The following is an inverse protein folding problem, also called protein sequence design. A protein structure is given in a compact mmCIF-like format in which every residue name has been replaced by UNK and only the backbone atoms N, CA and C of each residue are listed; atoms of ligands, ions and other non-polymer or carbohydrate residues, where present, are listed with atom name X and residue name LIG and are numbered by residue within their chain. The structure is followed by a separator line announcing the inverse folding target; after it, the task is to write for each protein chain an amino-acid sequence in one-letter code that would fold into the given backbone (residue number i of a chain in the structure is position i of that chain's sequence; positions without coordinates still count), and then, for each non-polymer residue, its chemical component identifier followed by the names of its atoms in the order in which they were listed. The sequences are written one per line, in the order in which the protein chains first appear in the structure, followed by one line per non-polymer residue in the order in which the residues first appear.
data_IF_080404469419
#
_entry.id   IF_080404469419
#
_cell.length_a   1.000
_cell.length_b   1.000
_cell.length_c   1.000
_cell.angle_alpha   90.00
_cell.angle_beta   90.00
_cell.angle_gamma   90.00
#
_symmetry.space_group_name_H-M   'P 1'
#
loop_
_entity.id
_entity.type
_entity.pdbx_description
1 polymer ?
#
# COMPACT_ATOMS: atom_id res chain seq x y z
N UNK A 1 -12.34 -15.65 -1.77
CA UNK A 1 -11.82 -16.73 -1.23
C UNK A 1 -12.26 -16.10 0.44
N UNK A 2 -13.09 -16.86 1.59
CA UNK A 2 -12.95 -16.36 2.38
C UNK A 2 -11.81 -16.31 3.89
N UNK A 3 -11.09 -17.03 3.38
CA UNK A 3 -10.02 -16.88 4.52
C UNK A 3 -8.60 -15.45 4.10
N UNK A 4 -9.27 -15.03 2.82
CA UNK A 4 -8.05 -13.27 2.96
C UNK A 4 -9.76 -12.56 2.73
N UNK A 5 -10.87 -12.62 2.59
CA UNK A 5 -11.89 -11.96 2.56
C UNK A 5 -11.64 -11.19 4.73
N UNK A 6 -11.65 -12.10 5.18
CA UNK A 6 -11.96 -12.08 6.65
C UNK A 6 -10.45 -11.37 6.88
N UNK A 7 -9.14 -11.89 7.01
CA UNK A 7 -8.25 -11.45 7.26
C UNK A 7 -8.06 -9.96 6.38
N UNK A 8 -8.68 -9.44 5.49
CA UNK A 8 -8.27 -8.09 4.95
C UNK A 8 -10.03 -6.74 5.75
N UNK A 9 -10.44 -7.86 6.78
CA UNK A 9 -11.71 -7.14 7.45
C UNK A 9 -10.68 -6.73 8.79
N UNK A 10 -10.23 -7.40 8.98
CA UNK A 10 -9.64 -7.41 10.75
C UNK A 10 -8.20 -6.35 10.52
N UNK A 11 -7.29 -6.29 8.81
CA UNK A 11 -6.76 -5.49 9.24
C UNK A 11 -7.16 -4.19 8.44
N UNK A 12 -8.10 -4.10 7.73
CA UNK A 12 -8.86 -2.50 7.45
C UNK A 12 -9.23 -2.57 8.43
N UNK A 13 -10.20 -3.12 9.88
CA UNK A 13 -10.90 -2.36 11.06
C UNK A 13 -9.63 -2.09 12.07
N UNK A 14 -8.69 -2.75 11.92
CA UNK A 14 -7.17 -2.11 13.43
C UNK A 14 -6.72 -0.78 12.41
N UNK A 15 -6.85 -0.71 11.27
CA UNK A 15 -5.73 0.16 10.75
C UNK A 15 -6.87 1.68 10.87
N UNK A 16 -8.15 1.70 10.83
CA UNK A 16 -8.85 2.39 10.40
C UNK A 16 -9.71 3.18 11.89
N UNK A 17 -9.46 2.55 12.70
CA UNK A 17 -9.85 2.56 14.22
C UNK A 17 -8.40 3.53 14.97
N UNK A 18 -7.41 3.41 13.91
CA UNK A 18 -6.13 4.33 14.76
C UNK A 18 -6.10 5.27 14.24
N UNK A 19 -6.83 6.04 12.98
CA UNK A 19 -6.69 6.52 12.71
C UNK A 19 -8.02 7.56 12.41
N UNK A 20 -9.24 7.11 12.76
CA UNK A 20 -10.42 7.65 12.48
C UNK A 20 -10.65 9.00 13.31
N UNK A 21 -10.10 9.15 14.47
CA UNK A 21 -10.44 10.11 15.43
C UNK A 21 -9.46 10.85 15.42
N UNK A 22 -8.08 11.49 14.45
CA UNK A 22 -7.56 12.23 15.32
C UNK A 22 -6.59 13.18 14.30
N UNK A 23 -7.03 12.45 12.89
CA UNK A 23 -6.41 13.09 11.77
C UNK A 23 -6.53 14.20 10.77
N UNK A 24 -6.39 15.44 10.38
CA UNK A 24 -6.38 15.56 9.06
C UNK A 24 -6.57 15.28 7.96
N UNK A 25 -7.41 14.86 7.19
CA UNK A 25 -7.46 14.19 5.93
C UNK A 25 -7.42 12.32 6.20
N UNK A 26 -8.33 11.88 7.05
CA UNK A 26 -8.17 10.77 7.79
C UNK A 26 -8.48 9.29 6.74
N UNK A 27 -8.87 9.46 5.27
CA UNK A 27 -9.54 8.94 4.16
C UNK A 27 -8.32 8.70 3.77
N UNK A 28 -7.67 9.60 3.45
CA UNK A 28 -6.04 9.56 3.15
C UNK A 28 -5.25 9.05 3.78
N UNK A 29 -5.30 9.53 4.75
CA UNK A 29 -4.29 8.47 5.86
C UNK A 29 -4.75 7.23 5.88
N UNK A 30 -5.58 6.60 6.31
CA UNK A 30 -6.13 5.50 6.41
C UNK A 30 -5.68 4.63 5.04
N UNK A 31 -6.14 5.49 3.81
CA UNK A 31 -5.62 4.77 2.55
C UNK A 31 -4.10 4.52 2.25
N UNK A 32 -3.36 5.46 2.53
CA UNK A 32 -2.05 5.41 2.47
C UNK A 32 -1.09 4.19 3.45
N UNK A 33 -1.79 4.24 4.75
CA UNK A 33 -1.21 3.27 5.56
C UNK A 33 -1.73 1.62 5.01
N UNK A 34 -2.75 1.26 4.60
CA UNK A 34 -3.12 0.28 4.39
C UNK A 34 -2.03 -0.44 3.06
N UNK A 35 -2.18 1.00 2.24
CA UNK A 35 -1.12 0.80 1.19
C UNK A 35 0.50 0.91 1.69
N UNK A 36 1.15 1.16 2.31
CA UNK A 36 1.83 1.30 3.05
C UNK A 36 2.43 -0.06 3.73
N UNK A 37 0.97 -0.84 4.19
CA UNK A 37 1.68 -2.62 4.87
C UNK A 37 1.57 -3.45 3.75
N UNK A 38 0.78 -3.00 2.53
CA UNK A 38 0.39 -4.15 1.60
C UNK A 38 2.09 -3.83 1.03
N UNK A 39 3.23 -2.90 1.08
CA UNK A 39 4.25 -2.97 0.10
C UNK A 39 5.25 -3.27 0.86
N UNK A 40 5.29 -2.73 2.41
CA UNK A 40 5.94 -3.74 3.15
C UNK A 40 6.04 -5.37 3.74
N UNK A 41 4.51 -5.56 3.62
CA UNK A 41 4.45 -6.63 3.15
C UNK A 41 4.98 -8.02 2.24
N UNK A 42 4.68 -6.96 0.55
CA UNK A 42 5.37 -8.22 -0.02
C UNK A 42 6.93 -7.80 -0.51
N UNK A 43 7.51 -6.83 -0.21
CA UNK A 43 9.06 -6.77 -0.07
C UNK A 43 9.25 -8.25 1.43
N UNK A 44 8.40 -8.32 2.55
CA UNK A 44 8.95 -9.36 3.77
C UNK A 44 8.98 -10.72 3.01
N UNK A 45 7.89 -10.94 1.92
CA UNK A 45 7.50 -11.91 1.45
C UNK A 45 8.50 -12.69 0.16
N UNK A 46 9.31 -11.61 -0.10
CA UNK A 46 10.01 -11.99 -1.42
C UNK A 46 11.50 -11.84 -1.10
N UNK A 47 11.98 -11.12 0.04
CA UNK A 47 13.21 -10.78 0.18
C UNK A 47 13.57 -11.55 1.79
N UNK A 48 14.19 -12.32 1.82
CA UNK A 48 14.59 -12.82 2.99
C UNK A 48 15.18 -11.94 3.95
N UNK A 49 14.94 -11.65 5.33
CA UNK A 49 15.59 -10.27 6.60
C UNK A 49 16.56 -10.78 6.46
N UNK A 50 17.42 -11.25 5.73
CA UNK A 50 19.19 -11.78 6.05
C UNK A 50 19.71 -10.57 5.11
N UNK A 51 18.78 -10.13 4.06
CA UNK A 51 19.62 -10.02 2.75
C UNK A 51 19.42 -7.89 2.34
N UNK A 52 18.53 -7.85 3.46
CA UNK A 52 18.55 -6.14 3.13
C UNK A 52 19.67 -5.15 4.29
N UNK A 53 20.35 -5.01 3.52
CA UNK A 53 22.09 -4.43 4.88
C UNK A 53 20.75 -3.42 4.85
N UNK A 54 21.54 -3.02 6.64
CA UNK A 54 21.07 -1.84 7.43
C UNK A 54 21.70 -0.20 6.60
N UNK A 55 22.67 -0.74 5.59
CA UNK A 55 23.00 0.87 5.31
C UNK A 55 21.88 1.01 4.05
N UNK A 56 21.08 -0.19 3.22
CA UNK A 56 20.22 0.23 2.30
C UNK A 56 18.95 0.53 2.43
N UNK A 57 18.29 1.68 2.64
CA UNK A 57 17.15 1.84 2.28
C UNK A 57 16.06 1.25 1.22
N UNK A 58 16.72 1.06 -0.08
CA UNK A 58 15.99 0.80 -0.92
C UNK A 58 15.80 -0.33 -1.54
N UNK A 59 15.41 -0.83 -2.01
CA UNK A 59 15.08 -2.15 -2.44
C UNK A 59 14.56 -2.02 -4.13
N UNK A 60 15.87 -2.92 -4.76
CA UNK A 60 15.46 -3.60 -6.46
C UNK A 60 15.41 -4.74 -6.95
N UNK A 61 14.21 -5.14 -6.85
CA UNK A 61 13.94 -7.06 -6.84
C UNK A 61 13.27 -7.08 -8.10
N UNK A 62 13.76 -7.69 -8.82
CA UNK A 62 12.45 -7.84 -10.46
C UNK A 62 11.39 -9.42 -9.56
N UNK A 63 11.59 -9.60 -8.75
CA UNK A 63 10.36 -10.45 -8.31
C UNK A 63 9.34 -9.47 -7.54
N UNK A 64 9.62 -8.59 -6.65
CA UNK A 64 9.04 -7.21 -5.93
C UNK A 64 7.46 -6.82 -7.58
N UNK A 65 8.64 -6.34 -8.52
CA UNK A 65 8.14 -6.01 -9.69
C UNK A 65 7.11 -6.98 -9.81
N UNK A 66 7.28 -8.00 -10.52
CA UNK A 66 6.32 -9.12 -10.89
C UNK A 66 5.33 -9.08 -10.27
N UNK A 67 5.01 -9.21 -8.85
CA UNK A 67 4.36 -9.19 -8.05
C UNK A 67 3.11 -8.12 -8.62
N UNK A 68 3.72 -6.81 -8.50
CA UNK A 68 3.01 -5.41 -8.40
C UNK A 68 2.22 -5.32 -9.52
N UNK A 69 3.03 -6.30 -10.99
CA UNK A 69 2.15 -5.78 -12.65
C UNK A 69 2.44 -6.88 -13.26
N UNK A 70 3.26 -7.57 -13.32
CA UNK A 70 2.74 -8.75 -14.49
C UNK A 70 1.96 -8.63 -15.17
N UNK A 71 1.95 -8.91 -16.92
CA UNK A 71 1.01 -8.73 -17.39
C UNK A 71 -0.05 -9.65 -17.47
N UNK A 72 -0.01 -10.90 -16.51
CA UNK A 72 -0.91 -12.18 -16.58
C UNK A 72 -1.85 -11.92 -15.32
N UNK A 73 -3.10 -12.40 -15.02
CA UNK A 73 -4.13 -11.90 -14.33
C UNK A 73 -3.48 -12.63 -12.33
N UNK A 74 -4.01 -12.02 -11.87
CA UNK A 74 -3.92 -11.48 -10.23
C UNK A 74 -2.71 -10.87 -9.62
N UNK A 75 -2.35 -9.30 -10.39
CA UNK A 75 -1.20 -8.76 -9.68
C UNK A 75 -2.16 -7.50 -8.82
N UNK A 76 -1.18 -6.98 -8.10
CA UNK A 76 -1.66 -6.08 -6.47
C UNK A 76 -2.75 -5.11 -7.13
N UNK A 77 -2.43 -4.39 -8.70
CA UNK A 77 -2.82 -3.38 -9.56
C UNK A 77 -4.42 -4.12 -9.67
N UNK A 78 -4.35 -5.47 -10.53
CA UNK A 78 -5.78 -5.61 -10.60
C UNK A 78 -6.15 -5.79 -9.50
N UNK A 79 -6.13 -6.29 -8.29
CA UNK A 79 -6.42 -6.37 -6.52
C UNK A 79 -7.53 -5.11 -6.41
N UNK A 80 -6.43 -4.29 -6.06
CA UNK A 80 -6.81 -2.81 -5.76
C UNK A 80 -7.28 -2.12 -6.78
N UNK A 81 -7.31 -2.89 -7.86
CA UNK A 81 -8.22 -1.82 -8.89
C UNK A 81 -9.97 -1.93 -9.11
N UNK A 82 -9.83 -3.45 -8.92
CA UNK A 82 -11.19 -4.39 -8.66
C UNK A 82 -11.88 -3.39 -7.66
N UNK A 83 -11.50 -2.89 -7.05
CA UNK A 83 -11.96 -1.51 -5.63
C UNK A 83 -12.26 -0.56 -6.36
N UNK A 84 -11.25 0.05 -7.20
CA UNK A 84 -11.85 1.49 -7.87
C UNK A 84 -12.79 1.57 -9.04
N UNK A 85 -12.81 0.33 -9.77
CA UNK A 85 -13.70 -0.44 -10.67
C UNK A 85 -15.26 -0.42 -10.38
N UNK A 86 -15.43 -1.31 -9.03
CA UNK A 86 -16.65 -1.01 -8.14
C UNK A 86 -17.26 -0.08 -7.54
N UNK A 87 -16.29 1.17 -7.48
CA UNK A 87 -16.84 2.66 -6.82
C UNK A 87 -16.98 3.40 -8.62
N UNK A 88 -16.95 3.16 -10.11
CA UNK A 88 -17.38 3.13 -10.91
C UNK A 88 -15.84 4.42 -12.21
N UNK A 89 -15.16 3.44 -11.54
CA UNK A 89 -13.69 4.16 -12.20
C UNK A 89 -14.14 2.87 -13.61
N UNK A 90 -13.63 3.66 -15.16
CA UNK A 90 -13.82 2.59 -15.53
C UNK A 90 -12.62 2.08 -16.03
N UNK A 91 -12.66 0.56 -16.47
CA UNK A 91 -11.04 -0.46 -16.10
C UNK A 91 -10.13 0.28 -17.10
N UNK A 92 -10.52 0.76 -18.49
CA UNK A 92 -10.04 1.57 -18.96
C UNK A 92 -8.78 2.90 -18.85
N UNK A 93 -9.54 3.03 -17.73
CA UNK A 93 -9.32 4.16 -17.28
C UNK A 93 -8.04 4.51 -15.79
N UNK A 94 -8.04 2.55 -16.11
CA UNK A 94 -6.93 2.49 -14.89
C UNK A 94 -5.39 2.62 -14.91
N UNK A 95 -4.61 3.41 -14.22
CA UNK A 95 -2.99 4.29 -14.45
C UNK A 95 -2.15 2.91 -14.73
N UNK A 96 -1.26 3.16 -15.83
CA UNK A 96 0.02 2.01 -15.84
C UNK A 96 0.49 2.01 -14.87
N UNK A 97 1.05 1.11 -14.37
CA UNK A 97 1.48 0.60 -12.62
C UNK A 97 3.16 0.61 -13.39
N UNK A 98 3.65 0.38 -14.89
CA UNK A 98 5.12 0.90 -14.79
C UNK A 98 5.19 2.36 -14.82
N UNK A 99 4.25 3.25 -15.25
CA UNK A 99 4.39 4.47 -14.77
C UNK A 99 4.60 5.29 -13.83
N UNK A 100 3.74 4.38 -12.85
CA UNK A 100 3.70 4.65 -11.37
C UNK A 100 5.37 4.30 -10.72
N UNK A 101 5.71 3.11 -10.92
CA UNK A 101 6.98 2.90 -10.64
C UNK A 101 7.91 3.21 -11.10
N UNK A 102 8.08 4.10 -12.35
CA UNK A 102 9.17 4.88 -12.92
C UNK A 102 9.18 6.14 -11.96
N UNK A 103 8.32 6.66 -11.98
CA UNK A 103 7.90 8.19 -11.17
C UNK A 103 8.36 7.56 -9.46
N UNK A 104 8.08 6.40 -8.98
CA UNK A 104 8.62 5.74 -7.78
C UNK A 104 10.08 6.14 -7.78
N UNK A 105 10.82 5.24 -8.96
CA UNK A 105 11.92 5.24 -8.75
C UNK A 105 12.57 6.53 -9.18
N UNK A 106 12.58 7.19 -9.95
CA UNK A 106 12.84 8.68 -9.72
C UNK A 106 12.67 9.52 -8.71
N UNK A 107 11.92 9.14 -8.27
CA UNK A 107 11.91 9.93 -6.29
C UNK A 107 12.70 9.19 -5.81
N UNK A 108 13.35 8.37 -5.71
CA UNK A 108 13.65 7.75 -4.91
C UNK A 108 15.79 7.88 -4.98
N UNK A 109 15.37 8.88 -6.34
CA UNK A 109 17.37 9.66 -7.05
C UNK A 109 17.50 10.12 -6.43
N UNK A 110 16.21 11.58 -6.82
CA UNK A 110 16.37 12.92 -6.60
C UNK A 110 16.03 13.84 -5.42
N UNK A 111 15.66 12.60 -4.23
CA UNK A 111 15.48 13.27 -3.49
C UNK A 111 13.80 14.58 -3.12
N UNK A 112 13.54 14.31 -3.67
CA UNK A 112 12.41 15.41 -4.62
C UNK A 112 10.79 15.58 -2.98
N UNK A 113 10.61 14.27 -3.40
CA UNK A 113 9.37 14.21 -2.04
C UNK A 113 9.50 12.63 -2.39
N UNK A 114 9.17 11.76 -1.11
CA UNK A 114 8.84 10.30 -1.07
C UNK A 114 7.92 10.06 0.09
N UNK A 115 7.10 8.89 -0.19
CA UNK A 115 6.60 8.55 -2.06
C UNK A 115 6.21 10.14 -3.01
N UNK A 116 6.27 9.96 -4.30
CA UNK A 116 5.93 10.79 -5.32
C UNK A 116 4.47 11.35 -5.15
N UNK A 117 3.76 11.50 -4.62
CA UNK A 117 2.21 11.31 -4.53
C UNK A 117 1.90 12.48 -5.62
N UNK A 118 1.45 12.04 -6.22
CA UNK A 118 0.71 12.82 -7.46
C UNK A 118 -0.87 13.60 -7.21
N UNK A 119 -0.98 13.07 -5.99
CA UNK A 119 -2.71 13.84 -5.66
C UNK A 119 -2.33 15.15 -5.38
N UNK A 120 -3.55 16.14 -5.61
CA UNK A 120 -3.51 17.40 -4.88
C UNK A 120 -2.80 17.48 -3.24
N UNK A 121 -2.01 18.30 -2.65
CA UNK A 121 -1.32 18.53 -1.89
C UNK A 121 -2.34 18.42 -0.43
N UNK A 122 -3.50 18.96 -0.54
CA UNK A 122 -4.34 19.60 0.17
C UNK A 122 -5.18 17.69 1.01
N UNK A 123 -5.49 16.82 -0.26
CA UNK A 123 -5.32 15.43 0.10
C UNK A 123 -4.03 14.31 0.21
N UNK A 124 -2.80 15.19 0.63
CA UNK A 124 -1.68 14.12 1.39
C UNK A 124 -2.16 13.87 3.04
N UNK A 125 -1.80 12.67 3.26
CA UNK A 125 -2.04 11.94 4.53
C UNK A 125 -1.22 12.77 5.21
N UNK A 126 -2.07 12.93 6.64
CA UNK A 126 -1.57 13.40 7.39
C UNK A 126 -0.01 12.62 8.47
N UNK A 127 0.21 11.27 7.94
CA UNK A 127 1.28 10.40 8.55
C UNK A 127 2.02 10.54 7.28
N UNK A 128 3.30 10.25 7.24
CA UNK A 128 4.34 9.69 6.41
C UNK A 128 4.15 7.92 6.30
N UNK A 129 3.35 7.71 5.44
CA UNK A 129 2.69 6.38 4.91
C UNK A 129 4.13 5.14 5.81
N UNK A 130 5.66 4.90 5.06
CA UNK A 130 6.32 3.60 6.10
C UNK A 130 6.09 3.60 7.29
N UNK A 131 6.31 4.70 8.06
CA UNK A 131 5.79 4.31 9.35
C UNK A 131 4.73 3.90 10.17
N UNK A 132 3.32 3.78 9.39
CA UNK A 132 2.27 2.99 9.36
C UNK A 132 2.17 1.53 9.50
N UNK A 133 3.06 0.98 8.73
CA UNK A 133 3.86 0.01 8.18
C UNK A 133 4.60 -0.54 9.50
N UNK A 134 5.34 0.20 9.46
CA UNK A 134 6.21 -0.28 10.80
C UNK A 134 4.89 -0.51 12.07
N UNK A 135 4.32 0.41 13.02
CA UNK A 135 3.44 1.16 13.64
C UNK A 135 2.75 -0.34 14.09
N UNK A 136 1.92 -0.95 13.07
CA UNK A 136 1.06 -1.60 12.53
C UNK A 136 1.71 -3.19 12.57
N UNK A 137 3.13 -3.41 12.19
CA UNK A 137 3.50 -4.69 11.83
C UNK A 137 2.90 -5.94 13.10
N UNK A 138 3.54 -5.73 13.76
CA UNK A 138 3.40 -7.16 14.83
C UNK A 138 1.58 -7.39 14.87
N UNK A 139 0.66 -6.45 15.21
CA UNK A 139 -0.71 -6.70 15.13
C UNK A 139 -0.88 -7.41 13.80
N UNK A 140 -0.36 -6.73 11.97
CA UNK A 140 -1.24 -6.68 10.85
C UNK A 140 -0.33 -8.87 10.81
N UNK A 141 0.83 -9.18 11.54
CA UNK A 141 1.46 -10.62 11.52
C UNK A 141 0.42 -11.12 12.24
N UNK A 142 0.20 -10.45 13.89
CA UNK A 142 -0.51 -11.65 14.19
C UNK A 142 -2.01 -11.86 13.30
N UNK A 143 -2.45 -11.02 12.83
CA UNK A 143 -3.65 -10.97 12.00
C UNK A 143 -3.67 -12.09 11.20
N UNK A 144 -2.57 -11.84 9.78
CA UNK A 144 -2.00 -13.11 9.02
C UNK A 144 -2.00 -14.34 9.58
N UNK A 145 -1.21 -14.67 10.63
CA UNK A 145 -0.48 -15.75 11.18
C UNK A 145 -2.09 -16.76 11.72
N UNK A 146 -2.87 -15.76 12.07
CA UNK A 146 -4.21 -16.24 13.21
C UNK A 146 -5.09 -16.91 11.82
N UNK A 147 -5.23 -16.34 10.63
CA UNK A 147 -6.19 -17.04 9.51
C UNK A 147 -4.65 -17.09 8.90
N UNK A 148 -3.89 -18.04 8.95
CA UNK A 148 -2.83 -19.07 8.53
C UNK A 148 -2.61 -18.59 7.12
N UNK A 149 -2.32 -17.72 6.98
CA UNK A 149 -1.85 -16.56 5.51
C UNK A 149 -0.39 -16.91 5.51
N UNK A 150 0.33 -17.65 4.57
CA UNK A 150 2.02 -17.30 3.99
C UNK A 150 1.73 -17.13 2.63
N UNK A 151 3.26 -16.26 2.69
CA UNK A 151 3.79 -15.76 1.23
C UNK A 151 2.46 -14.82 0.49
N UNK A 152 2.35 -15.33 -0.62
CA UNK A 152 1.34 -14.47 -1.70
C UNK A 152 0.28 -14.43 -1.04
N UNK A 153 -0.27 -15.03 -0.43
CA UNK A 153 -1.46 -14.61 0.53
C UNK A 153 -1.76 -13.78 2.02
N UNK A 154 -0.55 -13.76 2.47
CA UNK A 154 -0.38 -12.47 2.99
C UNK A 154 -0.63 -11.24 2.71
N UNK A 155 0.37 -11.09 1.11
CA UNK A 155 -0.02 -9.77 0.41
C UNK A 155 -0.99 -9.32 -0.39
N UNK A 156 -2.01 -10.48 -0.53
CA UNK A 156 -3.42 -10.58 -1.36
C UNK A 156 -4.57 -10.44 0.02
N UNK A 157 -3.85 -10.34 1.23
CA UNK A 157 -5.33 -10.05 1.85
C UNK A 157 -4.81 -8.72 2.45
N UNK A 158 -3.30 -8.24 2.22
CA UNK A 158 -3.59 -6.73 2.75
C UNK A 158 -4.12 -6.06 1.52
N UNK A 159 -3.69 -6.30 0.43
CA UNK A 159 -4.14 -5.31 -1.06
C UNK A 159 -5.47 -5.45 -1.04
N UNK A 160 -6.26 -6.64 -0.75
CA UNK A 160 -7.34 -6.47 -0.74
C UNK A 160 -8.01 -5.51 0.37
N UNK A 161 -7.73 -5.51 1.73
CA UNK A 161 -7.74 -4.19 2.35
C UNK A 161 -7.98 -3.02 2.10
N UNK A 162 -6.76 -2.61 1.03
CA UNK A 162 -6.61 -1.35 0.28
C UNK A 162 -7.50 -1.39 -1.05
N UNK A 163 -8.16 -2.25 -1.45
CA UNK A 163 -9.19 -2.28 -2.72
C UNK A 163 -10.53 -2.14 -2.04
N UNK A 164 -11.24 -2.74 -0.69
CA UNK A 164 -11.95 -2.23 0.53
C UNK A 164 -11.97 -0.48 0.97
N UNK A 165 -11.04 -0.29 1.14
CA UNK A 165 -10.43 1.30 1.51
C UNK A 165 -10.76 2.20 0.54
N UNK A 166 -10.21 1.76 -0.85
CA UNK A 166 -10.26 3.00 -1.92
C UNK A 166 -11.93 2.67 -2.43
N UNK A 167 -12.65 1.35 -2.37
CA UNK A 167 -13.88 1.05 -3.16
C UNK A 167 -14.79 2.42 -1.72
N UNK A 168 -14.60 1.97 -0.48
CA UNK A 168 -15.57 2.97 0.41
C UNK A 168 -15.46 4.58 0.09
N UNK A 169 -13.88 4.86 -0.01
CA UNK A 169 -14.12 5.95 -0.43
C UNK A 169 -14.46 6.76 -1.63
N UNK A 170 -14.37 5.72 -2.34
CA UNK A 170 -14.95 6.43 -3.53
C UNK A 170 -16.59 6.44 -3.67
N UNK A 171 -17.34 5.28 -2.63
CA UNK A 171 -18.45 5.58 -2.45
C UNK A 171 -19.08 6.89 -1.58
N UNK A 172 -18.39 7.03 -0.74
CA UNK A 172 -18.19 8.00 0.44
C UNK A 172 -18.02 9.84 -0.16
N UNK A 173 -16.94 9.88 -1.15
CA UNK A 173 -16.52 10.87 -1.71
C UNK A 173 -16.77 11.61 -3.12
N UNK A 174 -17.48 10.46 -3.87
CA UNK A 174 -17.51 10.23 -5.19
C UNK A 174 -16.04 10.56 -5.90
N UNK A 175 -14.68 10.29 -5.41
CA UNK A 175 -13.14 11.03 -5.89
C UNK A 175 -12.81 9.67 -5.70
N UNK A 176 -12.92 8.25 -6.75
CA UNK A 176 -12.56 7.03 -6.36
C UNK A 176 -11.20 7.25 -7.16
N UNK A 177 -10.59 8.49 -8.07
CA UNK A 177 -9.30 8.23 -8.72
C UNK A 177 -7.98 8.94 -8.05
N UNK A 178 -8.37 9.89 -7.04
CA UNK A 178 -7.31 10.04 -6.21
C UNK A 178 -6.97 9.05 -4.99
N UNK A 179 -8.31 8.50 -4.14
CA UNK A 179 -7.38 7.21 -3.36
C UNK A 179 -7.36 6.14 -4.04
N UNK A 180 -7.44 5.66 -5.43
CA UNK A 180 -6.91 4.70 -5.92
C UNK A 180 -5.28 4.96 -6.77
N UNK A 181 -5.29 6.65 -6.97
CA UNK A 181 -3.64 6.93 -7.24
C UNK A 181 -2.40 6.81 -6.22
N UNK A 182 -3.64 7.51 -4.78
CA UNK A 182 -3.00 7.51 -3.62
C UNK A 182 -2.22 5.69 -2.94
N UNK A 183 -3.22 5.13 -3.41
CA UNK A 183 -2.98 3.82 -3.09
C UNK A 183 -1.91 3.02 -4.04
N UNK A 184 -1.58 3.11 -5.02
CA UNK A 184 -0.84 2.75 -6.04
C UNK A 184 0.67 3.29 -5.66
N UNK A 185 0.87 4.77 -5.66
CA UNK A 185 2.17 5.45 -5.52
C UNK A 185 3.09 5.15 -3.46
N UNK A 186 1.95 5.11 -2.83
CA UNK A 186 2.37 4.43 -1.44
C UNK A 186 2.61 3.11 -1.56
N UNK A 187 1.78 2.19 -2.38
CA UNK A 187 2.30 0.65 -2.50
C UNK A 187 3.60 0.51 -3.31
N UNK A 188 3.67 1.30 -4.54
CA UNK A 188 4.62 1.17 -5.31
C UNK A 188 5.90 1.48 -4.41
N UNK A 189 5.84 2.72 -3.72
CA UNK A 189 7.03 3.59 -2.23
C UNK A 189 7.33 2.34 -1.60
N UNK A 190 6.41 2.04 -1.05
CA UNK A 190 7.04 1.35 0.00
C UNK A 190 7.25 0.15 0.00
N UNK A 191 7.00 -0.69 -1.44
CA UNK A 191 7.52 -1.85 -1.59
C UNK A 191 9.14 -1.70 -2.25
N UNK A 192 9.67 -0.66 -2.38
CA UNK A 192 11.15 0.23 -2.53
C UNK A 192 11.52 0.40 -1.12
N UNK A 193 11.16 0.12 -0.63
CA UNK A 193 11.52 -0.07 0.88
C UNK A 193 12.43 -0.68 1.99
N UNK A 194 13.06 -1.04 2.27
CA UNK A 194 13.30 -1.68 3.50
C UNK A 194 12.24 -1.62 4.61
N UNK A 195 11.81 -2.55 5.15
CA UNK A 195 11.28 -2.51 6.56
C UNK A 195 11.79 -1.83 7.21
N UNK A 196 11.31 -0.76 7.79
CA UNK A 196 11.68 0.36 8.92
C UNK A 196 11.95 -0.80 10.11
N UNK A 197 12.84 -0.18 10.65
CA UNK A 197 13.63 -0.31 12.37
C UNK A 197 13.23 0.26 13.36
N UNK A 198 12.88 1.75 12.66
CA UNK A 198 12.50 2.61 13.88
C UNK A 198 11.54 3.68 13.12
N UNK A 199 10.41 4.36 13.69
CA UNK A 199 9.58 5.46 13.13
C UNK A 199 10.50 6.60 12.32
N UNK A 200 10.58 7.38 11.40
CA UNK A 200 11.41 8.20 10.84
C UNK A 200 10.59 9.45 10.66
N UNK A 201 10.92 10.97 10.79
CA UNK A 201 10.31 11.98 10.39
C UNK A 201 10.25 12.40 9.08
N UNK A 202 8.56 12.51 8.55
CA UNK A 202 8.39 12.59 7.22
C UNK A 202 9.49 13.76 6.64
N UNK A 203 8.93 13.10 5.04
CA UNK A 203 10.44 13.83 4.30
C UNK A 203 9.81 14.80 3.34
N UNK A 204 8.57 15.30 3.60
CA UNK A 204 7.83 15.96 2.60
C UNK A 204 6.85 17.45 2.90
#
# INVERSE_FOLDING_TARGET
MPILDKASEEIFAIISAHFAVSEPNPLETITAALAAVAGEQLVRQIIPSGRIDSKTIWVFDEKVEDVLYRRERDTLNIIIGAGAVASGLPFERLPDMVEILERTDAAIRDSSSFPPLSIPREMYPAEWPPNCAFRHRSQIDYILDNNNLKGEGRVLACALAVSKMVKLNGEMTGDVWHFFILALEVLAGCSRMAPLKAEMKSLW
#
